data_IF_501300246955
#
_entry.id   IF_501300246955
#
_cell.length_a   1.000
_cell.length_b   1.000
_cell.length_c   1.000
_cell.angle_alpha   90.00
_cell.angle_beta   90.00
_cell.angle_gamma   90.00
#
_symmetry.space_group_name_H-M   'P 1'
#
loop_
_entity.id
_entity.type
_entity.pdbx_description
1 polymer ?
#
# COMPACT_ATOMS: atom_id res chain seq x y z
N UNK A 1 -19.95 14.38 -24.80
CA UNK A 1 -18.37 15.59 -25.66
C UNK A 1 -17.92 16.37 -24.60
N UNK A 2 -16.85 16.75 -24.63
CA UNK A 2 -15.54 17.57 -24.32
C UNK A 2 -16.06 19.34 -24.23
N UNK A 3 -16.40 19.79 -23.26
CA UNK A 3 -16.54 21.07 -23.08
C UNK A 3 -15.52 21.72 -24.15
N UNK A 4 -15.77 22.66 -25.26
CA UNK A 4 -14.98 23.14 -26.00
C UNK A 4 -13.64 24.03 -24.99
N UNK A 5 -13.76 24.92 -23.75
CA UNK A 5 -12.42 25.01 -23.47
C UNK A 5 -11.49 24.51 -23.23
N UNK A 6 -12.10 23.10 -22.47
CA UNK A 6 -11.46 22.10 -21.58
C UNK A 6 -10.60 21.45 -23.20
N UNK A 7 -11.49 20.99 -24.60
CA UNK A 7 -10.93 20.61 -25.34
C UNK A 7 -9.45 21.69 -25.91
N UNK A 8 -10.00 22.65 -25.71
CA UNK A 8 -8.55 23.46 -26.62
C UNK A 8 -7.88 23.42 -25.40
N UNK A 9 -7.74 23.61 -24.27
CA UNK A 9 -7.11 22.97 -22.86
C UNK A 9 -5.60 21.85 -23.02
N UNK A 10 -6.64 20.71 -23.63
CA UNK A 10 -5.86 19.28 -23.89
C UNK A 10 -5.63 19.51 -25.03
N UNK A 11 -5.64 20.15 -26.22
CA UNK A 11 -5.15 20.11 -27.14
C UNK A 11 -3.45 20.73 -27.43
N UNK A 12 -3.36 21.79 -26.43
CA UNK A 12 -2.65 22.84 -26.26
C UNK A 12 -1.10 22.10 -25.52
N UNK A 13 -1.45 20.94 -25.27
CA UNK A 13 -0.50 20.24 -24.53
C UNK A 13 0.69 19.05 -25.57
N UNK A 14 1.55 19.36 -25.51
CA UNK A 14 2.58 18.36 -26.24
C UNK A 14 2.85 17.37 -25.65
N UNK A 15 2.37 16.23 -26.08
CA UNK A 15 2.61 15.25 -25.29
C UNK A 15 3.62 14.31 -25.63
N UNK A 16 4.71 14.26 -24.76
CA UNK A 16 5.65 13.07 -25.60
C UNK A 16 5.38 11.49 -24.81
N UNK A 17 6.32 10.80 -25.18
CA UNK A 17 6.42 9.18 -25.34
C UNK A 17 5.60 8.97 -24.54
N UNK A 18 5.25 7.43 -23.91
CA UNK A 18 5.39 6.68 -22.57
C UNK A 18 6.87 6.84 -21.90
N UNK A 19 7.12 6.04 -20.70
CA UNK A 19 8.45 6.22 -20.57
C UNK A 19 8.24 4.96 -19.47
N UNK A 20 9.24 4.25 -18.94
CA UNK A 20 9.45 3.24 -18.04
C UNK A 20 10.64 3.38 -17.23
N UNK A 21 10.59 2.51 -15.73
CA UNK A 21 11.49 2.48 -14.96
C UNK A 21 12.41 1.35 -15.35
N UNK A 22 12.62 0.56 -16.34
CA UNK A 22 12.95 -0.76 -16.69
C UNK A 22 14.66 -0.50 -16.19
N UNK A 23 15.37 0.21 -16.85
CA UNK A 23 17.09 0.71 -16.84
C UNK A 23 16.81 1.64 -15.27
N UNK A 24 16.63 1.97 -14.98
CA UNK A 24 16.63 2.45 -13.42
C UNK A 24 16.75 1.48 -12.61
N UNK A 25 15.84 0.35 -12.53
CA UNK A 25 15.83 -0.88 -11.91
C UNK A 25 17.22 -1.40 -12.31
N UNK A 26 17.43 -1.72 -13.89
CA UNK A 26 19.23 -2.46 -14.14
C UNK A 26 20.03 -2.28 -13.27
N UNK A 27 20.05 -0.60 -13.31
CA UNK A 27 21.26 0.05 -12.56
C UNK A 27 20.92 -0.21 -10.92
N UNK A 28 20.06 0.16 -10.37
CA UNK A 28 19.86 0.03 -8.93
C UNK A 28 19.96 -1.58 -8.50
N UNK A 29 19.71 -2.94 -8.98
CA UNK A 29 20.21 -4.13 -8.90
C UNK A 29 21.27 -4.00 -9.07
N UNK A 30 22.47 -3.40 -10.15
CA UNK A 30 23.60 -3.57 -10.00
C UNK A 30 24.57 -3.39 -8.69
N UNK A 31 23.58 -2.22 -8.42
CA UNK A 31 24.21 -0.97 -7.55
C UNK A 31 23.98 -2.59 -6.10
N UNK A 32 22.78 -3.06 -6.15
CA UNK A 32 22.39 -3.93 -5.14
C UNK A 32 23.50 -5.12 -4.64
N UNK A 33 24.01 -5.50 -5.83
CA UNK A 33 24.79 -6.18 -6.11
C UNK A 33 26.31 -5.92 -5.95
N UNK A 34 26.90 -5.07 -6.39
CA UNK A 34 28.01 -4.76 -6.04
C UNK A 34 28.11 -3.95 -4.37
N UNK A 35 26.82 -3.22 -4.16
CA UNK A 35 27.00 -2.66 -3.07
C UNK A 35 27.06 -4.35 -1.57
N UNK A 36 26.87 -5.45 -1.88
CA UNK A 36 25.58 -6.11 -1.32
C UNK A 36 25.30 -5.98 -0.20
N UNK A 37 23.68 -5.30 -1.04
CA UNK A 37 22.86 -4.98 0.10
C UNK A 37 21.65 -5.42 -0.37
N UNK A 38 20.47 -5.76 0.29
CA UNK A 38 19.41 -6.21 -0.12
C UNK A 38 19.03 -5.08 -1.40
N UNK A 39 18.03 -6.09 -2.18
CA UNK A 39 17.51 -5.00 -3.56
C UNK A 39 16.29 -3.83 -3.11
N UNK A 40 15.48 -4.13 -1.62
CA UNK A 40 14.80 -3.14 -1.47
C UNK A 40 15.10 -2.07 -0.40
N UNK A 41 16.79 -2.40 0.13
CA UNK A 41 17.54 -1.15 0.70
C UNK A 41 18.10 -0.15 -0.84
N UNK A 42 18.37 -1.36 -1.59
CA UNK A 42 19.13 -0.44 -3.01
C UNK A 42 17.97 0.36 -3.52
N UNK A 43 16.90 0.06 -3.80
CA UNK A 43 15.29 0.84 -3.94
C UNK A 43 15.17 2.03 -3.28
N UNK A 44 15.23 1.80 -1.89
CA UNK A 44 14.98 3.17 -1.25
C UNK A 44 16.32 3.80 -1.58
N UNK A 45 17.13 3.76 -1.87
CA UNK A 45 18.83 4.43 -1.42
C UNK A 45 18.47 5.16 -3.25
N UNK A 46 18.56 4.29 -4.53
CA UNK A 46 18.68 4.57 -5.74
C UNK A 46 17.96 5.10 -6.36
N UNK A 47 16.91 5.10 -5.77
CA UNK A 47 15.60 5.72 -6.68
C UNK A 47 15.48 7.11 -6.86
N UNK A 48 16.26 8.18 -5.47
CA UNK A 48 15.90 9.18 -6.16
C UNK A 48 14.70 10.12 -5.29
N UNK A 49 14.04 10.89 -6.25
CA UNK A 49 13.03 11.62 -6.06
C UNK A 49 11.38 11.09 -6.38
N UNK A 50 12.19 9.54 -7.61
CA UNK A 50 11.12 8.87 -8.37
C UNK A 50 10.13 8.11 -7.37
N UNK A 51 8.98 8.27 -7.40
CA UNK A 51 8.08 7.93 -5.88
C UNK A 51 7.64 6.42 -6.01
N UNK A 52 7.75 5.48 -6.78
CA UNK A 52 7.00 4.18 -6.45
C UNK A 52 8.98 3.21 -6.80
N UNK A 53 8.31 2.14 -6.11
CA UNK A 53 9.88 1.36 -5.79
C UNK A 53 9.77 0.05 -6.46
N UNK A 54 9.43 -0.02 -7.39
CA UNK A 54 9.72 -1.02 -8.29
C UNK A 54 8.37 -1.12 -9.50
N UNK A 55 8.52 -2.10 -10.57
CA UNK A 55 8.31 -1.89 -12.05
C UNK A 55 6.99 -0.82 -12.28
N UNK A 56 7.57 0.08 -13.32
CA UNK A 56 6.65 1.36 -13.52
C UNK A 56 6.60 1.56 -14.61
N UNK A 57 5.57 1.83 -15.31
CA UNK A 57 5.56 2.59 -16.72
C UNK A 57 4.69 3.76 -16.10
N UNK A 58 4.61 5.15 -17.04
CA UNK A 58 3.84 6.22 -17.34
C UNK A 58 3.24 6.78 -18.70
N UNK A 59 2.61 7.50 -19.11
CA UNK A 59 2.30 8.07 -20.06
C UNK A 59 1.79 9.19 -19.88
N UNK A 60 1.98 10.09 -20.87
CA UNK A 60 2.05 11.90 -21.00
C UNK A 60 0.26 11.94 -21.04
N UNK A 61 -0.76 11.51 -19.81
CA UNK A 61 -1.64 11.85 -19.82
C UNK A 61 -2.45 13.43 -18.98
N UNK A 62 -1.39 14.13 -19.11
CA UNK A 62 -1.85 15.46 -18.50
C UNK A 62 -2.77 16.15 -19.13
N UNK A 63 -3.89 16.67 -18.78
CA UNK A 63 -5.54 17.21 -19.53
C UNK A 63 -5.93 15.57 -19.90
N UNK A 64 -5.91 14.85 -20.11
CA UNK A 64 -7.19 13.90 -20.68
C UNK A 64 -8.14 13.69 -19.61
N UNK A 65 -9.10 13.45 -20.10
CA UNK A 65 -10.60 13.86 -19.98
C UNK A 65 -11.23 12.43 -19.14
N UNK A 66 -11.13 12.61 -18.02
CA UNK A 66 -11.20 11.41 -16.77
C UNK A 66 -12.91 11.68 -16.29
N UNK A 67 -13.14 10.64 -16.81
CA UNK A 67 -15.04 10.01 -16.43
C UNK A 67 -15.64 10.47 -15.50
N UNK A 68 -16.76 11.11 -15.35
CA UNK A 68 -17.45 11.36 -14.14
C UNK A 68 -18.80 12.19 -14.24
N UNK A 69 -19.22 12.58 -13.27
CA UNK A 69 -20.55 13.53 -13.28
C UNK A 69 -20.18 14.82 -12.43
N UNK A 70 -19.23 15.74 -13.08
CA UNK A 70 -19.04 16.18 -14.39
C UNK A 70 -17.79 15.35 -14.64
N UNK A 71 -17.41 15.32 -16.59
CA UNK A 71 -16.17 15.21 -16.84
C UNK A 71 -15.33 16.33 -16.02
N UNK A 72 -14.27 16.17 -15.96
CA UNK A 72 -12.90 16.88 -15.42
C UNK A 72 -11.98 16.34 -16.02
N UNK A 73 -10.69 17.26 -16.87
CA UNK A 73 -9.60 16.97 -17.06
C UNK A 73 -8.41 16.48 -15.66
N UNK A 74 -7.87 15.73 -16.43
CA UNK A 74 -7.01 15.03 -15.44
C UNK A 74 -5.53 15.84 -15.12
N UNK A 75 -5.33 16.07 -13.70
CA UNK A 75 -4.74 17.01 -12.74
C UNK A 75 -3.00 16.18 -12.45
N UNK A 76 -2.92 15.21 -12.99
CA UNK A 76 -1.51 14.24 -12.72
C UNK A 76 -1.11 13.76 -13.60
N UNK A 77 -0.49 12.82 -13.17
CA UNK A 77 -0.16 11.23 -14.10
C UNK A 77 -0.13 10.35 -13.58
N UNK A 78 -0.68 9.42 -14.36
CA UNK A 78 -1.42 7.67 -13.61
C UNK A 78 0.27 6.69 -14.19
N UNK A 79 0.91 7.16 -12.62
CA UNK A 79 2.26 5.50 -12.96
C UNK A 79 1.52 3.98 -12.55
N UNK A 80 1.56 3.04 -13.71
CA UNK A 80 1.11 2.15 -13.67
C UNK A 80 2.47 1.34 -12.67
N UNK A 81 1.57 0.31 -12.30
CA UNK A 81 2.29 -0.31 -10.99
C UNK A 81 1.87 -1.59 -10.21
N UNK A 82 2.49 -2.87 -10.04
CA UNK A 82 1.54 -3.69 -8.83
C UNK A 82 1.19 -3.37 -7.92
N UNK A 83 0.24 -4.18 -7.61
CA UNK A 83 -1.03 -3.65 -6.43
C UNK A 83 -0.05 -3.52 -5.27
N UNK A 84 -0.41 -2.99 -3.96
CA UNK A 84 0.80 -3.47 -2.91
C UNK A 84 2.88 -2.85 -3.50
N UNK A 85 2.96 -2.36 -4.66
CA UNK A 85 4.19 -1.72 -4.74
C UNK A 85 4.14 -0.36 -3.63
N UNK A 86 5.52 -0.13 -3.13
CA UNK A 86 5.93 0.65 -2.15
C UNK A 86 5.96 1.89 -3.15
N UNK A 87 4.99 3.25 -2.76
CA UNK A 87 4.66 4.43 -2.38
C UNK A 87 5.71 5.37 -1.58
N UNK A 88 7.01 6.03 -2.20
CA UNK A 88 8.09 6.91 -1.87
C UNK A 88 7.48 7.92 -1.88
N UNK A 89 7.91 8.86 -0.70
CA UNK A 89 7.84 10.34 -0.70
C UNK A 89 9.22 11.27 -1.05
N UNK A 90 8.36 11.60 -2.16
CA UNK A 90 9.22 12.03 -3.52
C UNK A 90 10.65 13.01 -2.79
N UNK A 91 10.06 13.43 -1.38
CA UNK A 91 11.11 14.95 -0.83
C UNK A 91 10.70 14.93 0.67
N UNK A 92 11.83 15.00 1.50
CA UNK A 92 11.75 15.59 3.15
C UNK A 92 10.49 16.55 3.12
N UNK A 93 9.61 16.35 4.05
CA UNK A 93 8.37 17.36 4.08
C UNK A 93 7.45 16.24 5.58
N UNK A 94 6.34 17.31 5.36
CA UNK A 94 5.23 17.10 6.27
C UNK A 94 4.07 15.94 5.28
N UNK A 95 3.80 14.83 5.71
CA UNK A 95 2.91 14.16 5.81
C UNK A 95 1.90 14.32 5.91
N UNK A 96 0.60 14.18 5.02
CA UNK A 96 -1.00 14.11 5.73
C UNK A 96 -1.63 12.92 4.52
N UNK A 97 -2.45 12.06 5.17
CA UNK A 97 -3.36 11.05 4.57
C UNK A 97 -4.18 12.03 4.58
N UNK A 98 -5.36 11.45 3.65
CA UNK A 98 -6.99 11.61 3.45
C UNK A 98 -7.37 10.26 2.94
N UNK A 99 -8.80 9.93 2.58
CA UNK A 99 -9.24 8.62 2.36
C UNK A 99 -10.69 9.01 2.31
N UNK A 100 -11.01 9.69 1.25
CA UNK A 100 -12.31 9.79 0.51
C UNK A 100 -12.43 10.84 -0.87
N UNK A 101 -13.29 11.22 -1.75
CA UNK A 101 -13.65 12.02 -2.27
C UNK A 101 -12.85 10.88 -4.19
N UNK A 102 -12.27 11.22 -4.74
CA UNK A 102 -12.37 10.79 -5.99
C UNK A 102 -11.05 9.93 -5.95
N UNK A 103 -9.93 10.34 -5.57
CA UNK A 103 -8.83 9.72 -5.24
C UNK A 103 -8.37 8.46 -4.25
N UNK A 104 -9.51 9.01 -3.35
CA UNK A 104 -9.54 7.31 -2.45
C UNK A 104 -8.95 7.61 -1.08
N UNK A 105 -8.00 6.42 -0.65
CA UNK A 105 -6.78 6.82 0.36
C UNK A 105 -5.82 7.43 -0.61
N UNK A 106 -5.34 8.22 -0.15
CA UNK A 106 -4.36 9.25 -0.40
C UNK A 106 -3.13 9.73 0.33
N UNK A 107 -2.06 9.99 0.22
CA UNK A 107 -1.15 10.40 0.50
C UNK A 107 -0.69 12.07 0.11
N UNK A 108 -0.62 13.15 1.09
CA UNK A 108 0.23 14.45 0.45
C UNK A 108 1.40 14.62 1.17
N UNK A 109 2.47 14.89 0.28
CA UNK A 109 3.66 15.27 0.82
C UNK A 109 4.00 16.69 0.59
N UNK A 110 3.93 17.71 1.90
CA UNK A 110 4.05 19.08 1.47
C UNK A 110 5.70 19.11 1.60
N UNK A 111 6.20 20.29 1.40
CA UNK A 111 7.68 20.51 1.80
C UNK A 111 7.79 21.97 1.65
N UNK A 112 9.41 22.36 2.50
CA UNK A 112 9.74 23.67 3.45
C UNK A 112 8.81 24.89 2.20
N UNK A 113 9.03 24.82 0.73
CA UNK A 113 8.04 26.17 0.03
C UNK A 113 6.81 25.72 -0.08
N UNK A 114 5.91 25.02 0.24
CA UNK A 114 4.69 24.81 0.75
C UNK A 114 3.93 24.29 -0.76
N UNK A 115 5.06 23.75 -1.94
CA UNK A 115 4.84 22.43 -2.96
C UNK A 115 4.35 21.44 -1.77
N UNK A 116 3.42 20.82 -2.70
CA UNK A 116 2.88 19.69 -2.16
C UNK A 116 2.66 18.57 -3.49
N UNK A 117 3.47 16.78 -3.01
CA UNK A 117 3.02 15.80 -3.83
C UNK A 117 1.80 15.30 -3.63
N UNK A 118 0.36 14.80 -4.41
CA UNK A 118 -0.53 14.17 -4.28
C UNK A 118 -0.14 12.28 -4.49
N UNK A 119 -0.78 11.76 -4.03
CA UNK A 119 -0.40 10.08 -4.07
C UNK A 119 -1.05 9.45 -3.86
N UNK A 120 -2.09 9.05 -4.66
CA UNK A 120 -3.68 8.54 -4.73
C UNK A 120 -4.10 7.27 -5.13
N UNK A 121 -4.71 7.25 -4.30
CA UNK A 121 -5.39 4.95 -4.96
C UNK A 121 -4.75 4.31 -4.29
N UNK A 122 -3.97 4.56 -3.35
CA UNK A 122 -3.74 3.98 -2.63
C UNK A 122 -4.51 3.16 -2.12
N UNK A 123 -3.28 1.82 -1.77
CA UNK A 123 -4.21 0.23 -1.24
C UNK A 123 -4.30 0.42 0.40
N UNK A 124 -3.07 1.17 0.67
CA UNK A 124 -2.80 1.34 2.26
C UNK A 124 -1.88 2.05 2.65
N UNK A 125 -1.81 2.66 4.04
CA UNK A 125 -0.37 3.45 4.23
C UNK A 125 1.04 3.14 5.14
N UNK A 126 1.89 3.42 5.04
CA UNK A 126 2.75 3.09 5.67
C UNK A 126 2.99 3.04 7.43
N UNK A 127 3.19 1.46 7.73
CA UNK A 127 3.22 1.22 9.22
C UNK A 127 3.87 2.50 10.27
N UNK A 128 3.18 2.93 10.95
CA UNK A 128 3.99 3.39 12.08
C UNK A 128 3.60 5.14 11.29
N UNK A 129 3.53 5.37 10.08
CA UNK A 129 2.97 6.76 10.52
C UNK A 129 1.83 7.14 10.07
N UNK A 130 1.64 8.53 10.31
CA UNK A 130 0.10 8.60 10.69
C UNK A 130 0.22 10.20 10.18
N UNK A 131 -0.69 11.34 9.75
CA UNK A 131 -0.93 12.44 9.28
C UNK A 131 -0.10 13.37 10.03
N UNK A 132 0.69 14.71 10.17
CA UNK A 132 1.34 15.44 10.52
C UNK A 132 2.82 14.85 10.92
N UNK A 133 2.79 14.08 10.23
CA UNK A 133 4.49 13.28 10.66
C UNK A 133 5.33 14.13 9.30
N UNK A 134 6.10 13.88 9.70
CA UNK A 134 7.61 14.42 9.16
C UNK A 134 8.55 13.01 8.41
N UNK A 135 8.47 13.32 7.13
CA UNK A 135 9.12 11.71 6.37
C UNK A 135 10.35 12.62 5.93
N UNK A 136 11.13 11.54 5.11
CA UNK A 136 12.27 11.74 4.58
C UNK A 136 11.89 11.64 3.31
N UNK A 137 13.22 12.16 2.39
CA UNK A 137 13.09 11.63 1.02
C UNK A 137 13.05 10.11 1.00
N UNK A 138 12.35 9.49 -0.09
CA UNK A 138 12.84 7.95 -0.14
C UNK A 138 12.11 7.22 1.18
N UNK A 139 11.64 7.68 1.92
CA UNK A 139 10.72 6.89 2.77
C UNK A 139 9.22 6.39 2.34
N UNK A 140 8.91 5.18 2.57
CA UNK A 140 7.64 4.70 2.16
C UNK A 140 6.55 5.50 2.89
N UNK A 141 5.70 5.99 2.08
CA UNK A 141 4.26 6.40 2.59
C UNK A 141 3.05 5.59 2.76
N UNK A 142 3.05 4.56 1.90
CA UNK A 142 2.47 3.86 1.57
C UNK A 142 1.99 2.75 0.50
N UNK A 143 1.34 2.43 -0.39
CA UNK A 143 1.37 1.30 -1.40
C UNK A 143 0.35 1.44 -2.36
N UNK A 144 0.97 1.17 -3.55
CA UNK A 144 0.19 1.17 -5.12
C UNK A 144 -1.43 0.66 -4.89
N UNK A 145 -2.17 1.19 -5.40
CA UNK A 145 -3.97 0.35 -4.96
C UNK A 145 -4.83 1.03 -6.31
N UNK A 146 -5.96 0.57 -5.91
CA UNK A 146 -6.77 1.30 -7.12
C UNK A 146 -8.22 1.48 -6.13
N UNK A 147 -7.65 2.47 -4.74
CA UNK A 147 -8.89 3.05 -4.15
C UNK A 147 -9.22 4.29 -4.97
N UNK A 148 -10.42 4.62 -4.04
CA UNK A 148 -11.30 5.85 -4.97
C UNK A 148 -11.65 4.96 -5.98
N UNK A 149 -12.06 6.48 -7.16
CA UNK A 149 -12.74 6.21 -8.40
C UNK A 149 -11.76 5.10 -9.25
N UNK A 150 -10.57 4.59 -8.86
CA UNK A 150 -10.03 3.66 -9.89
C UNK A 150 -10.39 2.25 -9.15
N UNK A 151 -11.51 2.02 -8.15
CA UNK A 151 -11.59 0.93 -7.57
C UNK A 151 -12.25 -0.38 -8.91
N UNK A 152 -11.33 -1.23 -8.48
CA UNK A 152 -12.05 -2.58 -9.88
C UNK A 152 -11.18 -1.78 -10.89
N UNK A 153 -10.78 -1.45 -11.34
CA UNK A 153 -9.40 -1.19 -12.52
C UNK A 153 -8.04 -1.77 -12.36
N UNK A 154 -6.94 -1.71 -12.98
CA UNK A 154 -5.67 -1.83 -12.98
C UNK A 154 -5.17 -0.85 -11.81
N UNK A 155 -4.60 -1.39 -10.64
CA UNK A 155 -3.63 -0.75 -9.79
C UNK A 155 -2.39 0.34 -10.33
N UNK A 156 -2.24 1.32 -10.01
CA UNK A 156 -1.32 3.02 -10.51
C UNK A 156 -1.73 3.59 -9.26
N UNK A 157 -0.44 4.78 -8.88
CA UNK A 157 -0.66 5.60 -8.75
C UNK A 157 -0.75 6.91 -9.63
N UNK A 158 -1.92 7.54 -9.05
CA UNK A 158 -2.10 8.57 -9.31
C UNK A 158 -1.04 9.74 -8.99
N UNK A 159 -0.28 10.64 -9.69
CA UNK A 159 0.88 11.70 -9.17
C UNK A 159 0.54 12.97 -9.56
N UNK A 160 -0.09 13.90 -8.22
CA UNK A 160 0.42 15.29 -9.10
C UNK A 160 1.30 15.97 -8.12
N UNK A 161 1.38 17.15 -8.67
CA UNK A 161 2.30 18.25 -8.33
C UNK A 161 1.81 19.70 -7.98
N UNK A 162 1.73 20.23 -7.33
CA UNK A 162 1.19 21.69 -6.92
C UNK A 162 2.53 22.94 -6.20
N UNK A 163 3.18 23.36 -7.27
CA UNK A 163 4.09 24.26 -6.67
C UNK A 163 3.65 25.53 -5.50
N UNK A 164 4.22 25.56 -4.45
CA UNK A 164 4.03 26.56 -3.86
C UNK A 164 2.32 26.40 -3.37
N UNK A 165 1.81 25.12 -2.77
CA UNK A 165 0.27 25.24 -3.07
C UNK A 165 -0.95 25.13 -3.49
N UNK A 166 -0.11 25.93 -4.87
CA UNK A 166 -0.93 26.67 -6.61
C UNK A 166 -1.82 25.40 -7.08
N UNK A 167 -2.06 25.52 -8.33
CA UNK A 167 -2.60 25.14 -9.39
C UNK A 167 -1.47 23.76 -9.49
N UNK A 168 -2.68 22.84 -9.82
CA UNK A 168 -1.27 21.52 -10.68
C UNK A 168 -0.77 21.69 -11.94
N UNK A 169 0.49 21.29 -12.15
CA UNK A 169 1.58 21.57 -12.99
C UNK A 169 1.66 19.97 -13.74
N UNK A 170 2.07 19.86 -14.92
CA UNK A 170 2.20 18.61 -15.61
C UNK A 170 2.95 17.83 -15.05
N UNK A 171 2.93 16.49 -14.33
CA UNK A 171 4.44 15.66 -13.83
C UNK A 171 4.68 15.02 -15.00
N UNK A 172 4.42 14.82 -15.95
CA UNK A 172 5.03 14.06 -16.97
C UNK A 172 6.56 14.63 -17.03
N UNK A 173 6.91 15.44 -17.20
CA UNK A 173 8.43 16.00 -17.76
C UNK A 173 8.77 15.43 -16.11
N UNK A 174 8.66 15.98 -15.05
CA UNK A 174 9.16 15.80 -13.82
C UNK A 174 9.70 14.15 -13.58
N UNK A 175 8.55 13.21 -13.65
CA UNK A 175 8.63 11.87 -13.56
C UNK A 175 9.55 11.76 -14.61
N UNK A 176 10.13 11.87 -15.89
CA UNK A 176 10.70 11.74 -16.85
C UNK A 176 12.40 12.39 -16.11
N UNK A 177 12.38 12.81 -15.74
CA UNK A 177 13.73 13.76 -15.38
C UNK A 177 13.94 13.13 -13.87
N UNK A 178 13.46 12.96 -13.06
CA UNK A 178 13.38 12.18 -11.94
C UNK A 178 14.13 10.75 -12.15
N UNK A 179 13.90 10.42 -12.82
CA UNK A 179 14.07 8.98 -14.06
C UNK A 179 15.57 8.91 -14.23
N UNK A 180 15.85 9.97 -15.11
CA UNK A 180 16.79 10.21 -15.65
C UNK A 180 18.35 10.62 -14.38
N UNK A 181 17.83 11.33 -13.93
CA UNK A 181 18.56 11.54 -12.32
C UNK A 181 18.73 10.51 -11.48
N UNK A 182 18.08 9.81 -11.24
CA UNK A 182 18.28 8.25 -10.69
C UNK A 182 19.00 7.47 -11.20
N UNK A 183 18.52 7.43 -12.60
CA UNK A 183 19.87 6.41 -13.45
C UNK A 183 21.45 6.92 -13.07
N UNK A 184 21.72 8.05 -13.34
CA UNK A 184 23.16 8.74 -13.15
C UNK A 184 23.21 8.67 -12.07
N UNK A 185 22.51 8.76 -11.25
CA UNK A 185 23.07 8.64 -9.76
C UNK A 185 23.13 7.17 -8.72
N UNK A 186 22.11 6.21 -9.72
CA UNK A 186 22.52 4.81 -8.96
C UNK A 186 23.66 4.09 -9.92
N UNK A 187 24.16 4.71 -10.73
CA UNK A 187 25.55 4.34 -11.70
C UNK A 187 26.28 4.98 -11.16
N UNK A 188 26.73 6.24 -10.46
CA UNK A 188 27.78 7.01 -9.76
C UNK A 188 27.60 6.07 -8.08
N UNK A 189 26.82 5.42 -7.91
CA UNK A 189 26.82 4.62 -6.61
C UNK A 189 27.51 3.27 -7.05
N UNK A 190 27.02 2.54 -8.23
CA UNK A 190 26.91 1.33 -8.18
C UNK A 190 29.05 1.33 -8.71
N UNK A 191 29.24 2.11 -9.09
CA UNK A 191 30.67 2.20 -9.72
C UNK A 191 32.05 3.18 -8.46
N UNK A 192 30.85 3.40 -7.67
CA UNK A 192 32.42 4.19 -6.34
C UNK A 192 30.89 3.85 -4.74
N UNK A 193 31.28 2.36 -4.31
CA UNK A 193 30.15 2.63 -3.22
C UNK A 193 30.74 3.06 -2.25
N UNK A 194 31.94 3.43 -1.90
CA UNK A 194 32.59 4.22 -0.48
C UNK A 194 32.04 6.18 -1.08
N UNK A 195 31.61 6.66 -2.01
CA UNK A 195 31.10 7.51 -2.10
C UNK A 195 30.13 8.47 -1.35
N UNK A 196 29.53 7.89 -0.66
CA UNK A 196 27.65 7.89 -0.20
C UNK A 196 28.47 8.32 1.42
N UNK A 197 27.87 9.39 1.32
CA UNK A 197 27.57 10.10 2.90
C UNK A 197 25.83 10.07 2.45
N UNK A 198 25.17 8.52 2.04
CA UNK A 198 24.06 9.14 2.49
C UNK A 198 23.31 9.49 3.90
N UNK A 199 21.99 9.67 3.48
CA UNK A 199 21.15 10.15 4.90
C UNK A 199 20.81 8.16 5.72
N UNK A 200 21.54 8.06 7.08
CA UNK A 200 21.02 6.72 7.21
C UNK A 200 19.92 6.63 6.99
N UNK A 201 19.34 4.93 6.60
CA UNK A 201 18.14 4.46 6.87
C UNK A 201 17.70 4.38 8.01
N UNK A 202 16.46 5.19 8.22
CA UNK A 202 15.57 5.32 9.36
C UNK A 202 14.29 4.65 9.45
N UNK A 203 14.56 3.57 8.52
CA UNK A 203 13.47 2.63 9.32
C UNK A 203 14.46 0.95 9.36
N UNK A 204 14.37 0.28 10.27
CA UNK A 204 14.29 -1.26 10.57
C UNK A 204 13.51 -1.47 9.86
N UNK A 205 13.09 -2.77 9.55
CA UNK A 205 11.66 -3.01 9.21
C UNK A 205 11.16 -4.23 10.31
N UNK A 206 9.99 -3.84 10.99
CA UNK A 206 9.31 -4.01 12.00
C UNK A 206 9.34 -5.87 12.27
N UNK A 207 9.99 -6.23 13.42
CA UNK A 207 10.34 -7.06 13.53
C UNK A 207 9.02 -8.01 13.87
N UNK A 208 8.90 -9.65 13.69
CA UNK A 208 7.69 -10.27 13.60
C UNK A 208 6.88 -10.10 15.75
N UNK A 209 5.99 -9.64 15.51
CA UNK A 209 5.50 -9.18 17.03
C UNK A 209 5.14 -10.98 17.18
N UNK A 210 5.45 -11.07 17.92
CA UNK A 210 5.46 -12.47 18.93
C UNK A 210 3.68 -12.29 19.54
N UNK A 211 2.86 -13.45 19.37
CA UNK A 211 1.59 -13.12 20.03
C UNK A 211 1.28 -13.09 21.63
N UNK A 212 0.81 -12.49 22.27
CA UNK A 212 0.99 -11.79 23.91
C UNK A 212 0.53 -13.28 24.59
N UNK A 213 1.86 -13.93 25.49
CA UNK A 213 1.82 -15.25 25.82
C UNK A 213 0.46 -14.82 27.21
N UNK A 214 -0.71 -15.81 26.79
CA UNK A 214 -1.57 -15.78 27.93
C UNK A 214 -1.26 -15.84 29.38
N UNK A 215 -1.83 -14.98 30.37
CA UNK A 215 -1.47 -14.99 31.72
C UNK A 215 -2.25 -16.22 32.39
N UNK A 216 -1.09 -17.09 32.84
CA UNK A 216 -1.95 -18.29 33.47
C UNK A 216 -3.03 -17.67 34.38
N UNK A 217 -4.26 -18.03 34.67
CA UNK A 217 -5.00 -17.80 35.81
C UNK A 217 -4.43 -18.27 37.12
N UNK A 218 -4.53 -17.70 38.23
CA UNK A 218 -3.98 -18.01 39.41
C UNK A 218 -5.22 -19.68 39.72
N UNK A 219 -4.19 -20.49 40.83
CA UNK A 219 -4.96 -21.33 40.90
C UNK A 219 -5.73 -21.48 42.17
N UNK A 220 -7.16 -21.60 42.45
CA UNK A 220 -7.90 -21.13 43.20
C UNK A 220 -7.72 -22.73 44.07
N UNK A 221 -7.20 -22.56 45.08
CA UNK A 221 -7.17 -23.62 46.47
C UNK A 221 -8.78 -23.60 47.22
N UNK A 222 -9.25 -24.85 47.55
CA UNK A 222 -10.48 -25.49 48.16
C UNK A 222 -9.90 -25.01 48.99
N UNK A 223 -11.08 -24.71 50.43
CA UNK A 223 -11.05 -25.20 51.47
C UNK A 223 -12.47 -24.86 51.85
N UNK A 224 -12.62 -26.60 52.14
CA UNK A 224 -14.03 -26.81 52.99
C UNK A 224 -13.94 -26.07 54.65
N UNK A 225 -14.94 -26.03 54.55
CA UNK A 225 -15.60 -25.70 56.40
C UNK A 225 -17.76 -26.00 56.24
N UNK A 226 -18.02 -26.16 57.49
CA UNK A 226 -19.11 -27.61 57.53
C UNK A 226 -19.96 -26.64 58.55
N UNK A 227 -21.62 -26.75 58.22
CA UNK A 227 -22.51 -26.99 58.85
C UNK A 227 -22.82 -25.94 59.36
N UNK A 228 -24.38 -25.61 59.56
CA UNK A 228 -25.24 -24.37 59.85
C UNK A 228 -26.89 -24.41 60.35
N UNK A 229 -27.74 -25.37 60.09
CA UNK A 229 -29.24 -25.75 60.95
C UNK A 229 -30.41 -24.15 60.70
N UNK A 230 -31.14 -24.64 60.47
CA UNK A 230 -32.52 -23.72 60.73
C UNK A 230 -32.87 -23.13 59.90
N UNK A 231 -33.89 -22.66 58.99
CA UNK A 231 -35.27 -22.37 58.75
C UNK A 231 -36.28 -21.76 58.34
N UNK A 232 -37.49 -21.76 57.86
CA UNK A 232 -38.25 -22.74 57.65
C UNK A 232 -39.75 -22.43 56.86
N UNK A 233 -40.58 -22.65 56.20
CA UNK A 233 -41.82 -23.14 55.63
C UNK A 233 -42.11 -21.95 54.40
N UNK A 234 -43.34 -23.09 54.05
CA UNK A 234 -44.15 -22.44 53.15
C UNK A 234 -43.77 -22.26 51.55
N UNK A 235 -44.98 -22.83 50.61
CA UNK A 235 -45.96 -22.26 49.54
C UNK A 235 -45.58 -23.26 48.12
N UNK A 236 -46.87 -23.88 47.62
CA UNK A 236 -47.47 -24.21 46.39
C UNK A 236 -46.64 -24.76 45.01
N UNK A 237 -46.22 -26.32 45.27
CA UNK A 237 -47.75 -27.11 44.11
C UNK A 237 -47.18 -26.86 42.57
N UNK A 238 -47.52 -28.03 42.19
CA UNK A 238 -47.37 -28.19 40.37
C UNK A 238 -46.25 -28.35 39.81
N UNK A 239 -45.85 -29.87 39.41
CA UNK A 239 -46.29 -30.85 38.76
C UNK A 239 -47.07 -30.60 36.93
N UNK A 240 -46.56 -30.97 36.00
CA UNK A 240 -45.54 -32.69 35.84
C UNK A 240 -44.53 -32.17 34.36
N UNK A 241 -44.10 -33.04 34.21
CA UNK A 241 -43.45 -34.48 34.38
C UNK A 241 -42.41 -34.51 33.81
N UNK A 242 -41.75 -35.99 33.63
CA UNK A 242 -40.73 -36.73 32.70
C UNK A 242 -40.67 -37.83 31.71
N UNK A 243 -39.58 -37.50 30.77
CA UNK A 243 -39.03 -38.71 30.49
C UNK A 243 -37.96 -38.31 28.88
N UNK A 244 -36.77 -38.97 29.56
CA UNK A 244 -36.77 -40.13 29.35
C UNK A 244 -36.63 -40.81 27.33
N UNK A 245 -35.90 -40.96 26.34
CA UNK A 245 -34.49 -41.39 26.60
C UNK A 245 -33.84 -41.84 25.77
N UNK A 246 -32.37 -41.89 25.40
CA UNK A 246 -31.60 -43.28 24.78
C UNK A 246 -31.55 -43.46 23.08
N UNK A 247 -30.21 -43.40 23.04
CA UNK A 247 -29.83 -44.24 21.85
C UNK A 247 -29.68 -44.15 20.14
N UNK A 248 -28.03 -44.56 19.95
CA UNK A 248 -27.86 -44.58 18.72
C UNK A 248 -27.82 -43.77 17.81
N UNK A 249 -26.64 -43.60 16.77
CA UNK A 249 -25.10 -44.50 17.30
C UNK A 249 -24.73 -45.20 15.70
N UNK A 250 -24.42 -44.68 15.00
CA UNK A 250 -23.42 -45.24 13.91
C UNK A 250 -22.45 -44.30 13.10
N UNK A 251 -21.20 -45.17 12.58
CA UNK A 251 -19.87 -44.60 11.88
C UNK A 251 -20.74 -44.93 10.23
N UNK A 252 -20.01 -44.06 9.49
CA UNK A 252 -19.86 -44.71 8.37
C UNK A 252 -18.11 -44.16 7.57
N UNK A 253 -17.45 -45.15 7.12
CA UNK A 253 -16.15 -45.04 6.76
C UNK A 253 -16.04 -44.95 5.03
N UNK A 254 -15.44 -44.08 4.25
CA UNK A 254 -14.59 -44.21 2.84
C UNK A 254 -15.65 -45.54 2.14
N UNK A 255 -15.06 -45.12 0.81
CA UNK A 255 -14.54 -45.56 -0.67
C UNK A 255 -13.52 -44.79 -1.12
N UNK A 256 -12.69 -45.27 -1.83
CA UNK A 256 -11.59 -44.09 -2.60
C UNK A 256 -12.16 -45.17 -4.28
N UNK A 257 -11.98 -44.38 -5.22
CA UNK A 257 -11.81 -45.25 -6.46
C UNK A 257 -10.38 -43.95 -7.13
N UNK A 258 -9.86 -44.62 -8.08
CA UNK A 258 -8.22 -44.63 -8.95
C UNK A 258 -8.82 -43.97 -10.28
N UNK A 259 -7.55 -43.18 -10.64
CA UNK A 259 -7.27 -43.04 -11.96
C UNK A 259 -7.88 -44.27 -13.12
N UNK A 260 -8.10 -42.63 -14.51
CA UNK A 260 -7.85 -43.24 -15.56
C UNK A 260 -7.08 -42.10 -16.34
N UNK A 261 -6.02 -42.74 -17.09
CA UNK A 261 -5.57 -41.64 -17.78
C UNK A 261 -5.88 -41.44 -19.29
N UNK A 262 -5.05 -40.62 -20.11
CA UNK A 262 -5.89 -39.50 -21.49
C UNK A 262 -4.86 -40.57 -22.26
N UNK A 263 -5.21 -40.69 -23.74
CA UNK A 263 -4.17 -40.48 -24.63
C UNK A 263 -4.12 -39.55 -26.40
N UNK A 264 -3.23 -39.44 -26.46
CA UNK A 264 -2.73 -38.14 -27.35
C UNK A 264 -3.06 -38.40 -28.85
N UNK A 265 -2.29 -37.81 -29.96
CA UNK A 265 -2.84 -37.70 -31.28
C UNK A 265 -4.36 -37.14 -31.61
N UNK A 266 -4.25 -36.14 -32.57
CA UNK A 266 -3.39 -35.30 -33.50
C UNK A 266 -3.00 -34.23 -33.29
#
# INVERSE_FOLDING_TARGET
MLPPDLQAKMNAVHRTRPNDDTKLLEVVTAYATSAHIPLEQAMVLGLGHFPVAGPAHWTHDWLLPRRGPPIHLHQGTDVWAAMGTPIRAPFAGRLRYEDGGLGGLAAYVTVADGTYYYLAHMAGTAPGLASGAHVTQGQIVGFVGDSGNARGGPAHLHFEVHPHGGAAVDPKPILDRWVDEAIVYAFALATNPTATTAPEPVVAAPEPVSPPRTATAPRRTARAASIGSRGNAAGQIFVIGSLLALCGGRVIRRTRAKLARAPDDE
#
